data_IF_109499777725
#
_entry.id   IF_109499777725
#
_cell.length_a   1.000
_cell.length_b   1.000
_cell.length_c   1.000
_cell.angle_alpha   90.00
_cell.angle_beta   90.00
_cell.angle_gamma   90.00
#
_symmetry.space_group_name_H-M   'P 1'
#
loop_
_entity.id
_entity.type
_entity.pdbx_description
1 polymer ?
#
# COMPACT_ATOMS: atom_id res chain seq x y z
N UNK A 1 27.69 11.09 8.41
CA UNK A 1 25.98 11.38 8.28
C UNK A 1 26.22 11.59 6.76
N UNK A 2 25.13 12.08 6.31
CA UNK A 2 24.24 12.15 5.09
C UNK A 2 24.50 10.99 3.86
N UNK A 3 23.61 10.25 4.04
CA UNK A 3 23.37 9.56 3.20
C UNK A 3 22.12 10.83 1.94
N UNK A 4 21.56 9.86 0.82
CA UNK A 4 21.09 10.37 -0.20
C UNK A 4 19.69 10.95 0.30
N UNK A 5 18.69 11.65 -0.32
CA UNK A 5 18.27 11.97 0.33
C UNK A 5 17.21 12.63 -1.02
N UNK A 6 15.90 11.98 -1.54
CA UNK A 6 15.27 12.61 -2.17
C UNK A 6 13.93 13.18 -1.67
N UNK A 7 13.90 14.96 -1.79
CA UNK A 7 12.68 15.40 -1.28
C UNK A 7 12.12 15.59 -2.06
N UNK A 8 10.99 14.83 -2.03
CA UNK A 8 9.36 15.36 -2.65
C UNK A 8 8.44 15.89 -2.16
N UNK A 9 8.72 17.42 -2.59
CA UNK A 9 7.36 18.48 -1.98
C UNK A 9 6.16 18.28 -3.36
N UNK A 10 4.86 17.80 -2.52
CA UNK A 10 3.65 18.32 -2.92
C UNK A 10 2.93 19.27 -2.40
N UNK A 11 2.59 20.10 -3.72
CA UNK A 11 1.67 21.53 -3.30
C UNK A 11 0.09 20.93 -3.85
N UNK A 12 -0.46 21.12 -3.17
CA UNK A 12 -1.72 20.61 -3.20
C UNK A 12 -3.10 20.98 -4.30
N UNK A 13 -2.48 21.63 -5.40
CA UNK A 13 -3.20 22.27 -6.55
C UNK A 13 -2.59 21.01 -7.73
N UNK A 14 -3.14 20.36 -8.63
CA UNK A 14 -2.72 19.37 -9.53
C UNK A 14 -1.36 19.26 -10.51
N UNK A 15 -0.28 20.64 -10.18
CA UNK A 15 0.82 19.87 -11.07
C UNK A 15 1.99 20.13 -9.73
N UNK A 16 2.66 18.76 -10.03
CA UNK A 16 3.81 18.15 -9.45
C UNK A 16 5.07 18.79 -9.92
N UNK A 17 5.58 20.10 -9.26
CA UNK A 17 6.80 21.00 -9.61
C UNK A 17 7.77 19.79 -9.01
N UNK A 18 8.94 18.90 -9.85
CA UNK A 18 9.70 18.24 -8.96
C UNK A 18 11.00 19.32 -8.93
N UNK A 19 11.02 20.04 -8.25
CA UNK A 19 12.14 20.42 -7.90
C UNK A 19 13.59 20.24 -7.31
N UNK A 20 14.29 19.99 -8.57
CA UNK A 20 15.41 19.65 -8.42
C UNK A 20 16.28 20.17 -7.67
N UNK A 21 16.40 19.80 -6.32
CA UNK A 21 17.26 20.49 -5.10
C UNK A 21 18.85 19.74 -5.26
N UNK A 22 19.63 19.98 -5.82
CA UNK A 22 21.04 19.37 -5.88
C UNK A 22 21.63 20.13 -4.69
N UNK A 23 22.51 18.84 -3.91
CA UNK A 23 23.74 18.88 -3.37
C UNK A 23 24.26 17.64 -3.89
N UNK A 24 25.31 17.82 -3.99
CA UNK A 24 26.49 17.32 -4.33
C UNK A 24 26.58 15.95 -3.42
N UNK A 25 26.77 14.99 -4.40
CA UNK A 25 28.76 14.17 -4.55
C UNK A 25 28.11 12.80 -5.21
N UNK A 26 29.30 12.51 -6.18
CA UNK A 26 29.38 11.41 -6.76
C UNK A 26 28.35 11.15 -8.19
N UNK A 27 29.30 11.35 -9.66
CA UNK A 27 28.70 10.61 -10.54
C UNK A 27 28.47 9.43 -10.61
N UNK A 28 27.43 9.03 -11.32
CA UNK A 28 27.63 7.35 -11.84
C UNK A 28 26.41 6.28 -12.31
N UNK A 29 24.91 7.08 -11.21
CA UNK A 29 23.99 6.20 -11.76
C UNK A 29 23.30 6.16 -12.75
N UNK A 30 22.30 5.37 -13.86
CA UNK A 30 21.95 5.68 -14.93
C UNK A 30 20.49 5.77 -14.24
N UNK A 31 20.11 6.84 -14.66
CA UNK A 31 18.55 7.81 -14.66
C UNK A 31 17.15 6.57 -15.02
N UNK A 32 17.26 6.12 -15.61
CA UNK A 32 15.99 5.55 -16.41
C UNK A 32 14.43 4.56 -15.84
N UNK A 33 15.49 3.76 -14.46
CA UNK A 33 14.46 2.79 -13.49
C UNK A 33 14.14 3.42 -12.43
N UNK A 34 14.83 4.26 -11.66
CA UNK A 34 14.16 4.76 -10.50
C UNK A 34 12.89 5.61 -10.81
N UNK A 35 12.78 6.68 -12.19
CA UNK A 35 11.56 7.09 -12.63
C UNK A 35 10.88 6.07 -12.86
N UNK A 36 10.64 4.77 -13.40
CA UNK A 36 9.26 3.90 -13.25
C UNK A 36 9.16 3.32 -12.20
N UNK A 37 9.62 3.23 -11.19
CA UNK A 37 9.25 2.49 -9.84
C UNK A 37 8.41 4.13 -9.01
N UNK A 38 9.22 5.06 -9.16
CA UNK A 38 7.98 6.49 -8.47
C UNK A 38 7.33 6.42 -9.61
N UNK A 39 6.80 6.43 -10.18
CA UNK A 39 5.47 6.60 -11.29
C UNK A 39 4.28 5.80 -10.99
N UNK A 40 4.61 4.61 -10.68
CA UNK A 40 3.61 3.14 -9.74
C UNK A 40 3.69 3.56 -8.90
N UNK A 41 4.66 3.95 -7.81
CA UNK A 41 4.38 4.59 -6.37
C UNK A 41 3.55 5.94 -6.04
N UNK A 42 3.45 6.94 -7.31
CA UNK A 42 2.68 7.72 -7.02
C UNK A 42 1.05 7.80 -7.23
N UNK A 43 0.80 6.57 -8.14
CA UNK A 43 -0.04 5.36 -8.44
C UNK A 43 -1.13 4.87 -7.33
N UNK A 44 -0.48 4.49 -6.75
CA UNK A 44 -0.18 3.69 -5.53
C UNK A 44 -0.39 4.68 -3.92
N UNK A 45 0.09 5.69 -3.76
CA UNK A 45 -0.08 6.51 -2.27
C UNK A 45 -1.83 7.05 -2.69
N UNK A 46 -1.96 7.77 -3.93
CA UNK A 46 -3.52 8.22 -3.98
C UNK A 46 -4.41 7.66 -3.84
N UNK A 47 -4.53 6.09 -3.51
CA UNK A 47 -6.00 5.21 -2.74
C UNK A 47 -5.28 4.44 -1.36
N UNK A 48 -4.38 5.01 -0.91
CA UNK A 48 -4.02 5.18 0.42
C UNK A 48 -4.32 6.02 1.29
N UNK A 49 -5.35 5.23 2.49
CA UNK A 49 -6.46 6.41 3.60
C UNK A 49 -5.03 7.00 4.69
N UNK A 50 -4.49 7.80 3.89
CA UNK A 50 -3.50 8.58 5.25
C UNK A 50 -4.55 8.94 5.93
N UNK A 51 -4.05 9.29 7.15
CA UNK A 51 -4.79 10.22 8.57
C UNK A 51 -4.95 11.76 8.44
N UNK A 52 -5.71 11.95 8.95
CA UNK A 52 -6.23 13.34 8.69
C UNK A 52 -5.13 14.27 9.35
N UNK A 53 -4.50 13.98 10.09
CA UNK A 53 -3.11 14.98 10.47
C UNK A 53 -2.35 14.86 9.31
N UNK A 54 -2.36 13.82 8.17
CA UNK A 54 -1.18 14.34 6.95
C UNK A 54 -1.96 14.71 6.21
N UNK A 55 -3.28 14.67 5.29
CA UNK A 55 -4.40 14.90 4.30
C UNK A 55 -4.56 16.29 4.49
N UNK A 56 -4.56 16.86 5.86
CA UNK A 56 -5.13 18.01 6.42
C UNK A 56 -4.21 19.53 6.27
N UNK A 57 -2.79 18.68 5.93
CA UNK A 57 -1.75 19.62 5.87
C UNK A 57 -1.27 20.29 4.72
N UNK A 58 -0.85 21.38 5.09
CA UNK A 58 -0.20 22.43 3.84
C UNK A 58 1.65 22.57 3.84
N UNK A 59 1.87 22.80 2.69
CA UNK A 59 3.05 23.02 2.73
C UNK A 59 4.22 22.30 3.72
N UNK A 60 3.73 20.72 3.61
CA UNK A 60 4.69 20.04 4.41
C UNK A 60 6.18 19.34 3.25
N UNK A 61 7.57 18.51 3.88
CA UNK A 61 8.05 17.97 2.94
C UNK A 61 7.34 16.82 3.26
N UNK A 62 7.63 15.57 1.96
CA UNK A 62 7.34 14.37 1.99
C UNK A 62 8.67 13.63 1.56
N UNK A 63 8.90 12.32 2.14
CA UNK A 63 9.80 11.50 2.05
C UNK A 63 9.41 10.08 2.50
N UNK A 64 9.86 9.27 1.15
CA UNK A 64 10.02 7.79 1.31
C UNK A 64 11.27 7.01 1.69
N UNK A 65 10.87 6.00 2.68
CA UNK A 65 12.44 5.34 3.04
C UNK A 65 11.76 4.05 2.90
N UNK A 66 12.50 2.98 2.07
CA UNK A 66 11.84 2.06 1.77
C UNK A 66 12.73 1.08 2.91
N UNK A 67 11.85 0.06 3.70
CA UNK A 67 13.04 -0.47 5.16
C UNK A 67 13.01 -2.12 4.40
N UNK A 68 12.05 -2.87 3.65
CA UNK A 68 12.11 -3.77 3.60
C UNK A 68 11.16 -3.53 2.24
N UNK A 69 11.23 -4.67 1.11
CA UNK A 69 10.56 -5.32 0.22
C UNK A 69 9.02 -5.03 0.70
N UNK A 70 8.16 -4.69 1.69
CA UNK A 70 7.16 -5.29 2.19
C UNK A 70 6.81 -4.07 3.34
N UNK A 71 7.53 -3.09 3.36
CA UNK A 71 7.76 -2.37 4.38
C UNK A 71 8.43 -1.34 4.23
N UNK A 72 7.50 0.24 3.74
CA UNK A 72 7.94 1.47 3.44
C UNK A 72 7.62 2.42 4.22
N UNK A 73 8.00 3.41 4.77
CA UNK A 73 8.17 4.32 5.93
C UNK A 73 7.89 5.60 4.97
N UNK A 74 7.02 6.58 5.06
CA UNK A 74 6.73 8.29 5.04
C UNK A 74 6.94 8.96 6.27
N UNK A 75 8.13 9.95 5.55
CA UNK A 75 8.71 10.70 6.51
C UNK A 75 7.87 11.89 6.23
N UNK A 76 7.58 12.57 6.85
CA UNK A 76 6.52 13.77 7.10
C UNK A 76 7.35 14.78 7.71
N UNK A 77 7.51 16.05 7.14
CA UNK A 77 8.37 17.23 8.08
C UNK A 77 7.54 18.69 7.77
N UNK A 78 7.28 19.43 8.94
CA UNK A 78 7.04 20.97 8.78
C UNK A 78 5.73 21.11 8.22
N UNK A 79 5.58 21.91 7.84
CA UNK A 79 3.91 22.53 7.29
C UNK A 79 2.90 23.00 8.26
N UNK A 80 2.12 23.67 6.98
CA UNK A 80 1.26 24.58 8.35
C UNK A 80 -0.62 23.78 8.38
N UNK A 81 -1.16 24.22 9.22
CA UNK A 81 -2.31 23.27 9.39
C UNK A 81 -3.22 23.93 8.81
N UNK A 82 -4.47 23.79 8.34
CA UNK A 82 -5.51 24.25 7.17
C UNK A 82 -6.18 25.35 7.26
N UNK A 83 -6.36 26.17 6.26
CA UNK A 83 -6.42 27.46 6.39
C UNK A 83 -7.88 27.49 7.05
N UNK A 84 -8.03 28.71 7.90
CA UNK A 84 -9.01 28.96 8.49
C UNK A 84 -9.18 30.40 8.03
N UNK A 85 -10.62 30.53 8.01
CA UNK A 85 -10.72 32.36 7.17
C UNK A 85 -11.31 32.53 8.81
N UNK A 86 -10.67 33.67 9.29
CA UNK A 86 -11.04 34.45 10.16
C UNK A 86 -11.18 35.94 10.07
N UNK A 87 -12.43 36.32 10.64
CA UNK A 87 -13.02 37.78 10.57
C UNK A 87 -11.77 38.65 11.40
N UNK A 88 -11.36 39.05 10.35
CA UNK A 88 -10.52 40.29 11.37
C UNK A 88 -11.24 41.90 11.48
N UNK A 89 -12.51 42.02 11.13
CA UNK A 89 -13.27 42.75 11.44
C UNK A 89 -13.98 43.64 10.24
N UNK A 90 -15.01 44.21 10.35
CA UNK A 90 -15.60 44.96 8.96
C UNK A 90 -16.03 44.33 7.97
N UNK A 91 -16.64 43.02 8.04
CA UNK A 91 -16.60 41.68 7.24
C UNK A 91 -16.04 41.10 6.03
N UNK A 92 -14.80 41.53 6.35
CA UNK A 92 -13.68 40.73 5.88
C UNK A 92 -13.17 40.12 6.56
N UNK A 93 -13.25 38.68 5.91
CA UNK A 93 -12.68 37.46 6.16
C UNK A 93 -11.28 37.29 5.37
N UNK A 94 -10.43 37.14 6.27
CA UNK A 94 -8.58 36.86 5.83
C UNK A 94 -8.34 35.27 6.21
N UNK A 95 -7.60 34.60 5.09
CA UNK A 95 -7.33 33.37 5.14
C UNK A 95 -6.02 33.35 6.28
N UNK A 96 -5.96 33.11 7.04
CA UNK A 96 -4.99 32.36 8.17
C UNK A 96 -4.77 31.02 8.14
N UNK A 97 -3.61 30.99 8.44
CA UNK A 97 -2.38 29.59 8.81
C UNK A 97 -1.44 29.34 9.12
N UNK A 98 -1.97 28.58 10.16
CA UNK A 98 -0.76 28.32 11.33
C UNK A 98 0.46 27.69 10.91
N UNK A 99 1.98 28.16 11.12
CA UNK A 99 2.41 27.01 11.18
C UNK A 99 2.89 25.99 12.08
N UNK A 100 3.08 24.88 11.82
CA UNK A 100 3.04 23.75 12.47
C UNK A 100 4.61 24.07 13.35
N UNK A 101 4.70 24.61 14.49
CA UNK A 101 5.91 24.63 15.57
C UNK A 101 6.20 24.14 16.55
N UNK A 102 4.92 22.88 17.17
CA UNK A 102 4.64 22.09 17.95
C UNK A 102 5.84 21.07 17.48
N UNK A 103 6.67 20.38 18.52
CA UNK A 103 7.95 19.33 18.24
C UNK A 103 7.45 18.11 17.97
N UNK A 104 6.20 18.08 18.54
CA UNK A 104 5.67 16.52 18.01
C UNK A 104 4.72 16.13 17.08
N UNK A 105 4.19 17.60 16.31
CA UNK A 105 3.50 17.38 15.32
C UNK A 105 4.82 18.19 14.13
N UNK A 106 5.70 18.26 14.27
CA UNK A 106 6.54 18.81 13.17
C UNK A 106 7.45 18.09 12.20
N UNK A 107 7.68 16.62 12.68
CA UNK A 107 7.82 15.16 12.13
C UNK A 107 6.86 14.05 12.40
N UNK A 108 6.68 13.72 11.22
CA UNK A 108 6.06 12.46 11.39
C UNK A 108 5.96 11.54 10.40
N UNK A 109 5.46 9.98 11.08
CA UNK A 109 6.67 8.70 10.11
C UNK A 109 5.25 7.36 10.15
N UNK A 110 4.72 7.71 8.75
CA UNK A 110 3.79 6.90 8.36
C UNK A 110 4.22 5.42 7.94
N UNK A 111 4.00 4.17 8.75
CA UNK A 111 4.53 2.30 8.20
C UNK A 111 3.45 2.35 7.17
N UNK A 112 4.18 1.93 6.41
CA UNK A 112 3.20 1.33 5.16
C UNK A 112 3.87 0.11 5.12
N UNK A 113 3.12 -1.00 5.27
CA UNK A 113 3.52 -2.30 5.07
C UNK A 113 2.53 -3.45 4.18
N UNK A 114 2.97 -3.69 2.86
CA UNK A 114 2.64 -4.74 1.93
C UNK A 114 2.21 -5.63 2.82
N UNK A 115 0.47 -5.93 2.06
CA UNK A 115 -0.24 -7.20 2.47
C UNK A 115 0.01 -8.30 1.36
N UNK A 116 0.04 -9.73 1.50
CA UNK A 116 0.06 -10.73 0.61
C UNK A 116 -1.21 -10.64 -0.47
N UNK A 117 -2.18 -9.60 0.12
CA UNK A 117 -2.90 -9.24 -0.84
C UNK A 117 -3.24 -8.49 -1.93
N UNK A 118 -2.02 -7.59 -1.72
CA UNK A 118 -1.62 -6.73 -2.84
C UNK A 118 -2.06 -5.37 -2.52
N UNK A 119 -1.88 -4.98 -1.70
CA UNK A 119 -2.54 -3.94 -0.99
C UNK A 119 -1.19 -3.12 0.13
N UNK A 120 -1.46 -1.99 -0.32
CA UNK A 120 -0.78 -1.11 0.84
C UNK A 120 -1.43 -0.84 2.41
N UNK A 121 -1.09 -1.40 3.62
CA UNK A 121 -2.06 -0.44 4.86
C UNK A 121 -1.33 0.38 5.56
N UNK A 122 -1.74 1.32 6.30
CA UNK A 122 -1.42 1.82 7.39
C UNK A 122 -0.56 0.91 8.78
N UNK A 123 0.23 0.76 8.61
CA UNK A 123 0.73 -0.27 10.08
C UNK A 123 0.36 0.50 11.61
N UNK A 124 1.33 1.73 11.14
CA UNK A 124 1.18 3.12 12.54
C UNK A 124 1.78 4.51 11.46
N UNK A 125 1.27 5.12 12.76
CA UNK A 125 1.50 6.44 12.59
C UNK A 125 2.22 7.08 14.04
N UNK A 126 3.23 7.63 13.54
CA UNK A 126 3.98 8.06 14.68
C UNK A 126 4.33 9.69 14.74
N UNK A 127 3.67 9.91 15.92
CA UNK A 127 4.21 11.54 15.88
C UNK A 127 6.01 11.76 16.82
N UNK A 128 6.44 12.84 16.72
CA UNK A 128 7.61 13.71 17.16
C UNK A 128 7.43 13.07 18.61
N UNK A 129 6.81 12.54 19.20
CA UNK A 129 6.79 12.31 21.13
C UNK A 129 6.94 10.81 20.23
N UNK A 130 6.46 10.17 19.89
CA UNK A 130 6.42 8.46 19.67
C UNK A 130 8.13 8.23 19.28
N UNK A 131 8.90 9.17 17.80
CA UNK A 131 9.45 9.01 17.70
C UNK A 131 10.82 9.20 18.93
N UNK A 132 10.42 9.49 20.04
CA UNK A 132 11.75 9.45 21.50
C UNK A 132 11.27 8.53 21.98
N UNK A 133 10.01 7.39 21.93
CA UNK A 133 9.86 6.52 22.71
C UNK A 133 11.18 5.64 22.48
N UNK A 134 11.34 4.69 23.26
CA UNK A 134 12.39 3.45 23.87
C UNK A 134 12.23 2.59 22.78
N UNK A 135 10.42 2.81 22.77
CA UNK A 135 9.93 1.08 22.08
C UNK A 135 10.44 1.82 20.82
N UNK A 136 9.81 2.92 20.16
CA UNK A 136 10.53 3.50 18.21
C UNK A 136 12.10 2.72 18.09
N UNK A 137 13.09 2.91 19.21
CA UNK A 137 14.34 3.17 19.00
C UNK A 137 14.72 2.30 18.89
N UNK A 138 14.15 1.09 19.93
CA UNK A 138 14.19 -0.31 19.67
C UNK A 138 13.69 -1.45 18.27
N UNK A 139 12.72 -0.50 17.95
CA UNK A 139 12.15 -0.93 16.66
C UNK A 139 13.24 -0.49 15.66
N UNK A 140 13.00 0.57 15.66
CA UNK A 140 14.29 1.19 14.45
C UNK A 140 15.30 0.51 14.58
N UNK A 141 15.99 0.66 15.54
CA UNK A 141 17.25 -0.59 15.54
C UNK A 141 16.76 -1.92 15.05
N UNK A 142 16.36 -2.59 15.19
CA UNK A 142 15.52 -3.93 14.45
C UNK A 142 15.69 -3.81 12.65
N UNK A 143 14.93 -2.48 12.43
CA UNK A 143 14.73 -2.88 10.63
C UNK A 143 15.52 -2.16 10.16
N UNK A 144 16.57 -1.43 11.40
CA UNK A 144 17.74 -0.36 10.43
C UNK A 144 18.76 -2.13 10.15
N UNK A 145 18.82 -3.25 10.96
CA UNK A 145 19.64 -4.04 10.68
C UNK A 145 19.23 -4.92 9.62
N UNK A 146 17.88 -5.06 9.56
CA UNK A 146 17.08 -6.27 8.63
C UNK A 146 17.55 -5.07 7.24
N UNK A 147 17.60 -3.61 6.68
CA UNK A 147 17.08 -3.07 6.10
C UNK A 147 18.75 -3.14 5.70
N UNK A 148 19.90 -2.83 6.74
CA UNK A 148 21.35 -2.71 6.06
C UNK A 148 21.62 -4.27 5.47
N UNK A 149 21.10 -5.62 6.14
CA UNK A 149 21.45 -6.76 5.37
C UNK A 149 20.45 -6.92 4.14
N UNK A 150 19.07 -6.30 4.15
CA UNK A 150 18.78 -6.33 2.47
C UNK A 150 19.40 -5.68 1.87
N UNK A 151 20.07 -4.44 1.64
CA UNK A 151 20.27 -3.47 1.50
C UNK A 151 21.53 -4.31 0.86
N UNK A 152 22.53 -4.86 1.75
CA UNK A 152 24.18 -5.30 1.45
C UNK A 152 23.93 -6.89 0.46
N UNK A 153 22.49 -7.93 0.55
CA UNK A 153 22.09 -8.49 -0.16
C UNK A 153 21.74 -7.65 -1.80
N UNK A 154 21.27 -6.74 -1.87
CA UNK A 154 21.39 -6.17 -2.98
C UNK A 154 22.72 -5.53 -3.55
N UNK A 155 22.79 -4.73 -3.00
CA UNK A 155 24.54 -4.21 -3.24
C UNK A 155 25.66 -5.57 -3.49
N UNK A 156 25.10 -6.93 -2.91
CA UNK A 156 26.30 -8.04 -3.65
C UNK A 156 25.99 -8.09 -5.29
N UNK A 157 24.94 -7.01 -5.84
CA UNK A 157 24.40 -8.21 -7.30
C UNK A 157 24.05 -7.23 -8.21
N UNK A 158 24.40 -5.77 -8.45
CA UNK A 158 24.13 -5.68 -9.75
C UNK A 158 26.30 -5.87 -10.62
N UNK A 159 27.21 -5.45 -9.86
CA UNK A 159 28.46 -5.02 -9.94
C UNK A 159 28.92 -6.55 -10.36
N UNK A 160 29.16 -7.38 -9.63
CA UNK A 160 29.77 -9.02 -9.82
C UNK A 160 28.73 -9.83 -11.20
N UNK A 161 27.65 -9.65 -11.51
CA UNK A 161 27.28 -10.26 -12.38
C UNK A 161 27.54 -9.19 -14.06
N UNK A 162 27.33 -7.96 -13.88
CA UNK A 162 27.85 -7.07 -14.57
C UNK A 162 29.74 -7.13 -14.78
N UNK A 163 30.28 -7.23 -14.03
CA UNK A 163 31.40 -7.65 -14.21
C UNK A 163 31.89 -8.83 -14.61
N UNK A 164 31.17 -10.14 -15.10
CA UNK A 164 31.45 -11.24 -15.28
C UNK A 164 30.51 -11.43 -16.46
N UNK A 165 29.41 -10.66 -16.87
CA UNK A 165 28.78 -10.78 -18.16
C UNK A 165 29.67 -9.64 -19.11
N UNK A 166 30.58 -8.55 -18.47
CA UNK A 166 31.58 -7.59 -19.32
C UNK A 166 32.58 -8.54 -19.84
N UNK A 167 33.09 -9.13 -19.10
CA UNK A 167 34.56 -10.18 -19.50
C UNK A 167 33.99 -11.30 -20.10
N UNK A 168 32.73 -11.41 -20.45
CA UNK A 168 32.19 -12.61 -21.34
C UNK A 168 32.11 -11.51 -22.17
N UNK A 169 31.48 -10.55 -22.19
CA UNK A 169 31.43 -9.69 -23.72
C UNK A 169 32.74 -9.31 -24.42
N UNK A 170 33.59 -9.14 -23.49
CA UNK A 170 35.10 -8.69 -24.30
C UNK A 170 36.01 -9.92 -24.35
N UNK A 171 35.57 -11.33 -23.99
CA UNK A 171 36.09 -12.45 -24.63
C UNK A 171 35.34 -13.21 -25.99
N UNK A 172 34.16 -12.71 -25.77
CA UNK A 172 33.43 -13.41 -27.33
C UNK A 172 33.99 -11.88 -28.58
N UNK A 173 34.31 -10.72 -28.28
CA UNK A 173 35.03 -9.47 -29.08
C UNK A 173 36.50 -10.03 -29.22
N UNK A 174 36.94 -10.79 -28.82
CA UNK A 174 38.53 -10.83 -28.88
C UNK A 174 38.32 -12.46 -29.72
N UNK A 175 37.72 -13.21 -28.96
CA UNK A 175 37.65 -14.37 -30.39
C UNK A 175 37.21 -14.53 -31.83
N UNK A 176 35.97 -13.22 -31.89
CA UNK A 176 35.70 -12.83 -32.89
C UNK A 176 36.89 -12.25 -33.76
N UNK A 177 38.02 -11.64 -33.34
CA UNK A 177 38.00 -10.59 -34.20
C UNK A 177 39.47 -11.60 -34.47
N UNK A 178 40.00 -12.45 -33.19
CA UNK A 178 40.69 -13.64 -34.02
C UNK A 178 40.38 -14.48 -35.15
N UNK A 179 39.30 -14.77 -35.28
CA UNK A 179 38.68 -15.37 -36.45
C UNK A 179 38.50 -14.85 -37.40
N UNK A 180 37.91 -13.50 -37.60
CA UNK A 180 38.21 -12.26 -38.41
C UNK A 180 39.48 -12.30 -38.90
N UNK A 181 40.81 -12.37 -38.65
CA UNK A 181 42.04 -12.21 -38.87
C UNK A 181 42.73 -13.59 -39.23
N UNK A 182 41.86 -15.19 -38.84
CA UNK A 182 42.39 -16.18 -39.45
C UNK A 182 41.58 -16.63 -40.58
N UNK A 183 40.56 -15.92 -41.09
CA UNK A 183 39.77 -15.64 -42.28
C UNK A 183 40.62 -15.12 -43.09
N UNK A 184 40.52 -13.89 -43.14
CA UNK A 184 41.55 -13.28 -44.03
C UNK A 184 42.98 -13.93 -44.34
N UNK A 185 43.91 -14.51 -43.09
CA UNK A 185 45.10 -15.01 -43.30
C UNK A 185 44.79 -16.30 -44.43
N UNK A 186 43.75 -16.71 -43.92
CA UNK A 186 43.16 -17.83 -45.02
C UNK A 186 43.38 -17.63 -46.38
N UNK A 187 42.46 -16.86 -46.68
CA UNK A 187 41.74 -15.93 -48.13
C UNK A 187 42.87 -15.85 -48.51
N UNK A 188 44.18 -14.94 -47.92
CA UNK A 188 45.05 -14.30 -48.94
C UNK A 188 46.25 -15.15 -48.72
N UNK A 189 46.17 -16.79 -48.33
CA UNK A 189 47.21 -17.94 -48.28
C UNK A 189 46.65 -19.10 -49.75
N UNK A 190 45.16 -18.70 -50.14
CA UNK A 190 44.40 -19.15 -51.33
C UNK A 190 44.43 -18.46 -52.35
N UNK A 191 44.41 -17.08 -52.60
CA UNK A 191 45.14 -16.34 -53.43
C UNK A 191 46.01 -16.37 -53.97
N UNK A 192 47.55 -16.32 -52.57
CA UNK A 192 49.29 -16.85 -52.77
C UNK A 192 48.66 -18.01 -54.00
N UNK A 193 48.46 -19.08 -53.09
CA UNK A 193 48.79 -20.23 -53.76
C UNK A 193 47.96 -20.37 -55.43
N UNK A 194 46.98 -20.17 -55.31
CA UNK A 194 46.05 -19.89 -56.77
C UNK A 194 47.41 -18.56 -57.84
N UNK A 195 48.53 -17.66 -57.21
CA UNK A 195 49.31 -17.06 -58.41
C UNK A 195 50.15 -18.13 -58.55
N UNK A 196 50.91 -19.16 -57.32
CA UNK A 196 51.88 -19.52 -57.53
C UNK A 196 51.51 -20.82 -58.24
N UNK A 197 50.63 -21.13 -58.63
CA UNK A 197 50.26 -22.93 -59.38
C UNK A 197 50.09 -22.17 -60.96
N UNK A 198 50.42 -20.80 -61.43
CA UNK A 198 50.75 -20.42 -62.58
C UNK A 198 52.62 -20.23 -63.21
N UNK A 199 53.40 -20.57 -62.37
CA UNK A 199 54.90 -20.88 -62.81
C UNK A 199 55.34 -22.22 -62.11
N UNK A 200 55.92 -22.55 -63.43
CA UNK A 200 56.74 -24.02 -63.51
C UNK A 200 57.53 -24.90 -62.20
N UNK A 201 56.65 -26.28 -62.82
CA UNK A 201 58.31 -27.31 -61.84
C UNK A 201 58.77 -27.31 -60.35
N UNK A 202 57.80 -28.40 -59.64
CA UNK A 202 58.69 -28.88 -58.60
C UNK A 202 57.81 -30.25 -58.29
N UNK A 203 58.21 -31.21 -58.53
CA UNK A 203 57.28 -32.55 -58.08
C UNK A 203 57.61 -33.15 -56.83
N UNK A 204 58.45 -32.51 -55.68
CA UNK A 204 58.11 -32.98 -54.44
C UNK A 204 58.50 -32.14 -53.63
N UNK A 205 57.99 -30.83 -53.84
CA UNK A 205 57.25 -29.96 -53.17
C UNK A 205 55.80 -30.10 -52.96
N UNK A 206 55.16 -30.14 -53.95
CA UNK A 206 54.05 -30.49 -53.95
C UNK A 206 53.16 -31.34 -53.16
N UNK A 207 54.15 -32.82 -52.74
CA UNK A 207 53.59 -33.71 -51.82
C UNK A 207 53.38 -33.47 -50.31
N UNK A 208 54.31 -32.34 -49.82
CA UNK A 208 54.42 -31.95 -48.61
C UNK A 208 53.16 -31.12 -48.56
N UNK A 209 52.96 -29.99 -49.52
CA UNK A 209 51.99 -28.69 -48.95
C UNK A 209 50.67 -29.56 -49.25
N UNK A 210 50.67 -30.65 -50.12
CA UNK A 210 48.97 -31.58 -50.32
C UNK A 210 49.24 -32.41 -48.82
N UNK A 211 49.78 -32.88 -48.25
CA UNK A 211 49.59 -33.91 -46.82
C UNK A 211 49.32 -32.65 -45.97
N UNK A 212 50.12 -31.32 -45.99
CA UNK A 212 49.56 -30.53 -44.83
C UNK A 212 47.85 -30.16 -45.40
N UNK A 213 47.65 -30.02 -46.49
CA UNK A 213 46.25 -29.41 -47.32
C UNK A 213 45.44 -30.47 -47.11
N UNK A 214 45.38 -31.66 -47.27
CA UNK A 214 44.49 -32.57 -46.70
C UNK A 214 44.39 -33.06 -44.71
N UNK A 215 45.57 -32.72 -44.49
CA UNK A 215 44.94 -32.77 -42.67
C UNK A 215 44.07 -31.33 -42.14
N UNK A 216 44.87 -30.26 -42.88
CA UNK A 216 43.80 -29.25 -42.70
C UNK A 216 42.66 -29.00 -42.78
N UNK A 217 42.11 -29.60 -44.40
CA UNK A 217 40.90 -30.34 -44.88
C UNK A 217 40.03 -31.35 -43.64
N UNK A 218 40.87 -32.20 -43.18
CA UNK A 218 40.61 -32.92 -42.34
C UNK A 218 40.14 -32.50 -40.96
N UNK A 219 40.82 -31.56 -40.39
CA UNK A 219 40.60 -30.83 -39.52
C UNK A 219 39.25 -29.79 -39.58
N UNK A 220 39.27 -29.21 -40.93
CA UNK A 220 37.99 -28.70 -41.04
C UNK A 220 36.85 -29.33 -40.94
N UNK A 221 36.90 -30.34 -41.87
CA UNK A 221 35.56 -31.34 -41.22
C UNK A 221 34.96 -31.54 -39.97
N UNK A 222 35.79 -31.76 -39.05
CA UNK A 222 35.94 -32.28 -38.02
C UNK A 222 35.28 -31.14 -37.22
N UNK A 223 35.74 -29.71 -37.31
CA UNK A 223 35.24 -28.63 -36.54
C UNK A 223 33.75 -28.39 -37.31
N UNK A 224 33.42 -28.56 -38.33
CA UNK A 224 31.91 -28.40 -38.94
C UNK A 224 31.54 -29.49 -38.40
N UNK A 225 31.36 -30.51 -38.21
CA UNK A 225 30.64 -31.59 -37.62
C UNK A 225 30.36 -30.84 -36.18
N UNK A 226 31.52 -30.55 -35.09
CA UNK A 226 31.12 -29.75 -33.90
C UNK A 226 30.09 -29.01 -33.71
N UNK A 227 30.28 -27.95 -34.77
CA UNK A 227 29.36 -26.83 -34.94
C UNK A 227 28.09 -27.75 -35.60
N UNK A 228 27.52 -28.42 -36.40
CA UNK A 228 26.57 -28.95 -36.86
C UNK A 228 25.92 -29.19 -35.31
N UNK A 229 26.52 -30.74 -34.40
CA UNK A 229 25.97 -30.96 -33.30
C UNK A 229 25.35 -29.99 -32.09
N UNK A 230 26.09 -28.61 -32.27
CA UNK A 230 26.21 -27.58 -31.33
C UNK A 230 25.28 -26.89 -31.71
N UNK A 231 25.10 -26.61 -32.42
CA UNK A 231 23.86 -26.18 -33.23
C UNK A 231 22.28 -26.78 -33.15
N UNK A 232 22.41 -28.10 -33.18
CA UNK A 232 21.19 -29.24 -32.72
C UNK A 232 20.82 -29.02 -31.58
N UNK A 233 21.98 -29.13 -30.71
CA UNK A 233 22.35 -28.83 -29.03
C UNK A 233 21.14 -27.64 -28.48
N UNK A 234 21.32 -26.30 -29.11
CA UNK A 234 21.03 -25.49 -29.17
C UNK A 234 19.84 -24.98 -29.82
N UNK A 235 19.41 -25.66 -30.99
CA UNK A 235 17.66 -25.64 -31.17
C UNK A 235 17.17 -26.33 -30.18
N UNK A 236 17.04 -27.30 -29.62
CA UNK A 236 16.32 -28.04 -28.53
C UNK A 236 16.21 -27.38 -27.05
N UNK A 237 17.10 -26.52 -27.19
CA UNK A 237 17.27 -25.42 -25.79
C UNK A 237 16.08 -24.72 -26.01
N UNK A 238 16.45 -24.12 -27.03
CA UNK A 238 15.63 -22.93 -27.78
C UNK A 238 13.93 -23.82 -27.76
N UNK A 239 13.36 -24.84 -28.15
CA UNK A 239 12.33 -25.67 -28.31
C UNK A 239 11.53 -25.95 -26.96
N UNK A 240 12.62 -25.94 -25.86
CA UNK A 240 12.36 -25.95 -24.33
C UNK A 240 11.92 -25.19 -23.93
N UNK A 241 12.51 -23.97 -24.20
CA UNK A 241 12.59 -22.26 -23.97
C UNK A 241 11.10 -21.93 -24.38
N UNK A 242 10.88 -22.33 -25.46
CA UNK A 242 9.42 -21.36 -26.05
C UNK A 242 7.85 -22.30 -25.38
N UNK A 243 8.55 -23.55 -25.19
CA UNK A 243 7.31 -23.89 -24.29
C UNK A 243 7.25 -23.56 -22.87
N UNK A 244 8.11 -23.00 -22.22
CA UNK A 244 7.85 -22.26 -20.95
C UNK A 244 7.35 -21.21 -21.03
N UNK A 245 7.61 -20.42 -22.33
CA UNK A 245 7.61 -19.02 -22.51
C UNK A 245 5.67 -19.05 -22.05
N UNK A 246 5.20 -20.01 -23.27
CA UNK A 246 4.04 -20.64 -23.36
C UNK A 246 3.01 -20.60 -22.07
N UNK A 247 4.06 -21.74 -21.42
CA UNK A 247 3.15 -21.76 -20.29
C UNK A 247 3.19 -20.40 -18.99
N UNK A 248 4.20 -19.80 -19.26
CA UNK A 248 4.23 -18.70 -18.24
C UNK A 248 2.88 -17.63 -18.78
N UNK A 249 2.61 -17.29 -20.45
CA UNK A 249 1.91 -16.60 -20.86
C UNK A 249 0.28 -17.31 -20.47
N UNK A 250 0.26 -18.77 -20.38
CA UNK A 250 -1.01 -19.07 -20.05
C UNK A 250 -1.29 -19.01 -18.41
N UNK A 251 -0.43 -18.95 -17.66
CA UNK A 251 -0.46 -18.33 -15.68
C UNK A 251 -0.80 -17.10 -15.81
N UNK A 252 0.02 -16.38 -16.77
CA UNK A 252 -0.55 -14.62 -16.70
C UNK A 252 -1.63 -14.43 -16.82
N UNK A 253 -2.47 -14.72 -18.10
CA UNK A 253 -3.88 -15.12 -18.33
C UNK A 253 -4.97 -15.10 -17.27
N UNK A 254 -4.83 -16.44 -16.92
CA UNK A 254 -4.98 -17.10 -15.59
C UNK A 254 -5.11 -15.73 -14.43
N UNK A 255 -4.03 -15.68 -13.94
CA UNK A 255 -3.87 -14.38 -13.03
C UNK A 255 -4.82 -13.40 -13.30
N UNK A 256 -4.81 -12.49 -14.52
CA UNK A 256 -5.64 -11.40 -14.90
C UNK A 256 -6.91 -12.15 -14.66
N UNK A 257 -7.56 -13.05 -15.32
CA UNK A 257 -8.90 -13.49 -14.88
C UNK A 257 -9.35 -13.23 -13.42
N UNK A 258 -8.64 -14.09 -12.52
CA UNK A 258 -8.54 -14.20 -11.14
C UNK A 258 -8.58 -12.66 -10.25
N UNK A 259 -7.58 -11.60 -10.90
CA UNK A 259 -8.08 -10.34 -10.26
C UNK A 259 -9.23 -9.65 -10.70
N UNK A 260 -9.52 -10.18 -11.87
CA UNK A 260 -11.38 -8.99 -11.77
C UNK A 260 -11.84 -9.72 -11.63
N UNK A 261 -12.01 -10.81 -10.93
CA UNK A 261 -12.92 -11.97 -10.08
C UNK A 261 -12.48 -10.97 -8.63
N UNK A 262 -11.57 -11.07 -8.24
CA UNK A 262 -11.06 -10.09 -6.77
C UNK A 262 -11.93 -8.91 -7.00
N UNK A 263 -11.95 -8.12 -7.80
CA UNK A 263 -12.10 -6.68 -7.68
C UNK A 263 -13.46 -6.55 -8.00
N UNK A 264 -14.32 -7.63 -8.45
CA UNK A 264 -15.73 -7.36 -8.97
C UNK A 264 -15.74 -8.22 -7.15
N UNK A 265 -15.58 -8.85 -6.19
CA UNK A 265 -15.68 -9.19 -4.94
C UNK A 265 -15.98 -8.13 -3.96
N UNK A 266 -14.60 -7.26 -3.93
CA UNK A 266 -14.28 -5.92 -3.30
C UNK A 266 -15.22 -4.99 -3.71
N UNK A 267 -15.90 -4.74 -4.71
CA UNK A 267 -17.20 -3.86 -4.90
C UNK A 267 -18.22 -4.75 -3.78
N UNK A 268 -18.67 -6.01 -3.63
CA UNK A 268 -19.61 -6.52 -3.35
C UNK A 268 -19.66 -6.04 -1.77
N UNK A 269 -18.57 -6.59 -1.00
CA UNK A 269 -18.23 -5.77 0.08
C UNK A 269 -17.84 -4.84 0.76
N UNK A 270 -17.85 -3.53 -0.10
CA UNK A 270 -18.38 -2.21 0.34
C UNK A 270 -19.48 -1.65 -0.07
N UNK A 271 -20.09 -2.62 -0.66
CA UNK A 271 -21.84 -2.22 -0.74
C UNK A 271 -22.31 -2.79 0.19
N UNK A 272 -21.87 -4.01 0.84
CA UNK A 272 -22.63 -4.78 1.98
C UNK A 272 -22.16 -4.05 3.59
N UNK A 273 -20.64 -3.44 3.25
CA UNK A 273 -20.23 -2.49 4.73
C UNK A 273 -21.07 -1.55 4.69
N UNK A 274 -21.20 -0.62 3.76
CA UNK A 274 -22.16 0.25 3.84
C UNK A 274 -23.57 0.43 4.25
N UNK A 275 -24.31 -0.85 3.78
CA UNK A 275 -25.53 -1.24 4.39
C UNK A 275 -25.72 -1.43 5.84
N UNK A 276 -24.45 -2.78 6.19
CA UNK A 276 -24.56 -2.55 8.00
C UNK A 276 -24.25 -1.65 8.58
N UNK A 277 -23.64 0.04 7.97
CA UNK A 277 -23.16 0.45 8.84
C UNK A 277 -24.35 1.70 8.82
N UNK A 278 -25.49 2.22 7.70
CA UNK A 278 -26.47 2.66 7.72
C UNK A 278 -27.73 1.52 8.49
N UNK A 279 -27.50 0.41 8.77
CA UNK A 279 -28.99 -0.29 9.85
C UNK A 279 -27.91 -0.32 11.11
N UNK A 280 -27.01 -0.34 11.50
CA UNK A 280 -26.17 0.34 12.85
C UNK A 280 -26.84 1.54 13.36
N UNK A 281 -26.79 2.98 12.45
CA UNK A 281 -27.19 3.99 12.54
C UNK A 281 -28.98 3.77 13.17
N UNK A 282 -29.34 3.41 12.36
CA UNK A 282 -30.64 2.90 12.19
C UNK A 282 -31.39 2.23 13.62
N UNK A 283 -30.23 1.34 14.13
CA UNK A 283 -30.28 0.38 15.31
C UNK A 283 -29.94 1.13 16.76
N UNK A 284 -28.99 2.27 16.45
CA UNK A 284 -28.46 3.16 17.92
C UNK A 284 -29.55 4.12 17.75
N UNK A 285 -30.30 4.69 16.38
CA UNK A 285 -31.44 5.79 17.04
C UNK A 285 -33.09 5.38 17.49
N UNK A 286 -32.99 3.55 16.76
CA UNK A 286 -34.14 3.21 18.16
C UNK A 286 -33.48 3.27 19.04
N UNK A 287 -32.47 2.74 20.03
CA UNK A 287 -32.09 2.23 20.81
C UNK A 287 -32.55 3.71 21.98
N UNK A 288 -32.05 4.99 21.38
CA UNK A 288 -32.21 6.00 22.06
C UNK A 288 -33.61 6.52 22.16
N UNK A 289 -34.48 5.94 21.16
CA UNK A 289 -35.69 6.85 21.28
C UNK A 289 -36.81 5.72 22.29
N UNK A 290 -36.06 4.56 22.71
CA UNK A 290 -36.53 3.53 23.55
C UNK A 290 -36.06 3.72 24.81
N UNK A 291 -35.13 4.36 25.01
CA UNK A 291 -34.69 4.89 26.31
C UNK A 291 -35.15 5.62 27.04
N UNK A 292 -36.17 6.91 26.02
CA UNK A 292 -36.26 8.04 26.49
C UNK A 292 -37.69 7.53 27.27
N UNK A 293 -38.43 7.11 25.63
CA UNK A 293 -39.81 6.62 26.20
C UNK A 293 -39.68 5.78 27.77
N UNK A 294 -39.02 4.47 27.99
CA UNK A 294 -38.51 4.28 29.22
C UNK A 294 -38.53 5.04 30.15
N UNK A 295 -37.62 6.10 30.10
CA UNK A 295 -37.32 7.42 31.55
C UNK A 295 -39.27 7.68 31.38
N UNK A 296 -39.78 8.29 30.45
CA UNK A 296 -40.92 8.90 30.59
C UNK A 296 -42.14 8.19 31.32
N UNK A 297 -42.03 6.70 30.58
CA UNK A 297 -42.97 5.95 31.76
C UNK A 297 -42.79 5.30 33.02
N UNK A 298 -41.32 4.99 33.20
CA UNK A 298 -40.98 5.22 34.32
C UNK A 298 -41.35 6.25 35.92
N UNK A 299 -41.18 7.78 35.19
CA UNK A 299 -41.65 8.93 35.91
C UNK A 299 -43.36 8.55 35.61
N UNK A 300 -44.17 8.43 34.68
CA UNK A 300 -45.44 8.01 34.94
C UNK A 300 -45.99 7.25 36.23
N UNK A 301 -45.07 5.72 36.11
CA UNK A 301 -45.51 4.86 36.98
C UNK A 301 -45.28 5.37 38.35
N UNK A 302 -44.08 6.18 38.84
CA UNK A 302 -43.80 6.56 40.15
C UNK A 302 -45.13 7.33 40.32
N UNK A 303 -45.22 8.35 39.59
CA UNK A 303 -46.40 9.58 39.52
C UNK A 303 -48.11 8.85 40.60
N UNK A 304 -47.84 7.70 39.78
CA UNK A 304 -49.21 7.09 39.71
C UNK A 304 -49.64 6.16 41.09
N UNK A 305 -48.48 5.99 41.55
CA UNK A 305 -48.11 5.08 42.73
C UNK A 305 -48.03 6.22 43.89
N UNK A 306 -47.67 7.45 43.69
CA UNK A 306 -47.86 8.49 44.28
C UNK A 306 -49.06 8.94 44.72
N UNK A 307 -50.20 8.59 43.73
CA UNK A 307 -51.45 9.03 44.10
C UNK A 307 -51.92 8.02 44.41
N UNK A 308 -51.72 6.76 44.02
CA UNK A 308 -52.65 5.47 44.41
C UNK A 308 -52.12 5.78 46.53
N UNK A 309 -50.66 5.33 46.66
CA UNK A 309 -50.68 5.89 47.84
C UNK A 309 -51.25 6.95 48.83
N UNK A 310 -51.45 8.16 47.86
CA UNK A 310 -52.45 9.50 48.92
C UNK A 310 -53.88 8.37 48.65
N UNK A 311 -54.44 7.92 47.82
CA UNK A 311 -55.93 7.96 47.72
C UNK A 311 -56.28 6.27 48.54
N UNK A 312 -54.97 5.73 49.15
CA UNK A 312 -54.66 4.37 50.43
C UNK A 312 -55.13 5.65 51.75
N UNK A 313 -53.88 6.33 51.95
CA UNK A 313 -54.07 7.05 53.06
C UNK A 313 -55.55 7.85 53.37
N UNK A 314 -56.28 8.19 52.10
CA UNK A 314 -57.27 8.96 52.40
C UNK A 314 -58.53 8.26 52.98
N UNK A 315 -58.66 6.61 52.11
CA UNK A 315 -59.45 5.88 52.30
C UNK A 315 -59.33 5.35 53.76
N UNK A 316 -58.43 4.93 54.20
CA UNK A 316 -57.57 4.69 55.85
C UNK A 316 -58.40 5.71 56.97
N UNK A 317 -58.32 6.72 56.48
CA UNK A 317 -58.53 8.13 57.19
C UNK A 317 -60.10 8.16 57.23
N UNK A 318 -61.09 7.72 56.01
CA UNK A 318 -62.47 7.90 56.21
C UNK A 318 -62.74 6.50 56.94
N UNK A 319 -62.31 5.41 56.93
CA UNK A 319 -62.68 4.09 57.40
C UNK A 319 -62.72 4.51 58.88
N UNK A 320 -61.24 5.35 59.69
CA UNK A 320 -61.01 5.39 60.99
C UNK A 320 -62.15 6.68 61.46
N UNK A 321 -62.57 7.51 60.71
CA UNK A 321 -63.54 8.48 61.23
C UNK A 321 -65.12 7.49 61.55
N UNK A 322 -65.27 6.76 60.42
CA UNK A 322 -66.44 6.05 60.68
C UNK A 322 -66.83 4.82 61.75
N UNK A 323 -65.60 4.13 62.06
CA UNK A 323 -65.44 3.33 63.03
C UNK A 323 -65.60 4.29 64.24
N UNK A 324 -65.32 5.52 64.67
CA UNK A 324 -65.45 6.13 65.75
C UNK A 324 -66.54 6.78 65.81
N UNK A 325 -66.95 7.40 64.63
CA UNK A 325 -68.56 7.62 64.76
C UNK A 325 -69.69 6.77 64.90
N UNK A 326 -69.31 5.27 65.56
CA UNK A 326 -70.23 3.90 65.69
C UNK A 326 -70.63 4.01 67.47
N UNK A 327 -69.63 5.10 68.39
CA UNK A 327 -70.00 5.18 69.23
C UNK A 327 -71.00 6.34 69.27
N UNK A 328 -72.29 6.02 69.40
CA UNK A 328 -73.68 7.27 69.97
C UNK A 328 -74.21 7.68 69.11
N UNK A 329 -74.90 7.54 67.72
CA UNK A 329 -75.88 8.48 67.25
C UNK A 329 -77.22 7.28 67.20
N UNK A 330 -78.29 6.77 68.47
CA UNK A 330 -79.50 6.92 68.28
C UNK A 330 -80.11 7.45 67.17
N UNK A 331 -80.86 7.78 66.19
CA UNK A 331 -81.25 8.42 65.30
C UNK A 331 -82.78 8.11 66.08
N UNK A 332 -83.62 8.80 66.80
CA UNK A 332 -84.45 8.83 67.04
C UNK A 332 -85.40 9.95 65.48
N UNK A 333 -85.64 8.92 64.35
CA UNK A 333 -86.86 9.78 63.77
C UNK A 333 -87.79 9.59 64.24
N UNK A 334 -88.35 10.72 64.86
CA UNK A 334 -89.68 10.95 64.51
C UNK A 334 -90.40 11.21 63.23
N UNK A 335 -91.66 10.31 63.10
CA UNK A 335 -92.28 10.01 61.87
C UNK A 335 -93.42 10.99 62.34
N UNK A 336 -93.50 12.25 61.19
CA UNK A 336 -94.63 13.29 61.62
C UNK A 336 -96.13 12.25 60.86
N UNK A 337 -97.12 12.16 61.99
CA UNK A 337 -98.31 11.55 61.13
C UNK A 337 -99.19 12.62 60.31
N UNK A 338 -98.76 12.58 59.11
CA UNK A 338 -100.03 13.72 58.30
C UNK A 338 -101.11 13.33 58.49
N UNK A 339 -102.01 13.93 58.98
CA UNK A 339 -103.60 14.03 59.44
C UNK A 339 -103.70 14.37 57.54
N UNK A 340 -104.52 13.13 57.13
CA UNK A 340 -105.91 12.86 56.08
C UNK A 340 -106.99 14.07 56.46
N UNK A 341 -107.45 15.02 56.06
CA UNK A 341 -108.59 15.96 56.05
C UNK A 341 -109.14 15.23 54.81
N UNK A 342 -110.37 14.91 55.05
CA UNK A 342 -111.54 15.25 54.50
C UNK A 342 -112.33 14.30 53.47
N UNK A 343 -113.20 13.54 53.63
CA UNK A 343 -114.24 12.98 52.78
C UNK A 343 -115.48 13.77 53.68
N UNK A 344 -116.28 14.49 52.61
CA UNK A 344 -117.72 14.85 52.64
C UNK A 344 -117.88 16.71 53.43
#
# INVERSE_FOLDING_TARGET
MLGQFFVVSLEKEDEMFIHNVFLLFGSGCAWPRVSQCFAGFKEVLRNIPLPESVTGRYFHSLTAVTMSPHCVWLVIVGGRDEFKWEDVGGGVEEPTSTLITDTNRLTMIIELVYIEAGEWIVQSVLDGNDLTSKKYQEKYSSYSKTRTWWMDQLIEYPTEKEMKLQRYIQSLHQELQVAHQNKVSLQEALTEANKQAKVDDSETVKSEKLEEMLKAQAQLQEEKQIITEDNEKLKAKVDDYEVYITEIEEEKKQIEEEKKLVEEGKRKVEKEKEQVEEEKRELEEQYLKEKQITKELKSKVANNELYTAKLMKEREQWSQIKETSTIGLQFNYLIPSMGKSIID
#
